data_IF_369303751574
#
_entry.id   IF_369303751574
#
_cell.length_a   1.000
_cell.length_b   1.000
_cell.length_c   1.000
_cell.angle_alpha   90.00
_cell.angle_beta   90.00
_cell.angle_gamma   90.00
#
_symmetry.space_group_name_H-M   'P 1'
#
loop_
_entity.id
_entity.type
_entity.pdbx_description
1 polymer ?
#
# COMPACT_ATOMS: atom_id res chain seq x y z
N UNK A 1 12.41 -65.33 -11.02
CA UNK A 1 14.05 -65.17 -11.51
C UNK A 1 13.92 -63.72 -12.04
N UNK A 2 15.26 -63.33 -11.38
CA UNK A 2 15.64 -61.83 -11.92
C UNK A 2 16.21 -62.16 -13.19
N UNK A 3 16.37 -61.18 -14.15
CA UNK A 3 17.75 -60.95 -15.01
C UNK A 3 18.54 -59.52 -14.61
N UNK A 4 19.62 -60.04 -14.13
CA UNK A 4 20.89 -58.84 -14.22
C UNK A 4 21.01 -58.66 -15.94
N UNK A 5 21.37 -57.14 -16.15
CA UNK A 5 22.36 -56.89 -17.34
C UNK A 5 23.37 -55.99 -16.91
N UNK A 6 24.57 -55.95 -17.13
CA UNK A 6 25.56 -54.92 -16.62
C UNK A 6 26.02 -54.13 -17.67
N UNK A 7 26.75 -53.06 -17.85
CA UNK A 7 27.90 -52.40 -18.60
C UNK A 7 26.79 -51.18 -19.02
N UNK A 8 27.49 -49.74 -19.06
CA UNK A 8 28.97 -49.48 -19.60
C UNK A 8 29.00 -48.01 -18.61
N UNK A 9 30.43 -47.74 -17.97
CA UNK A 9 30.55 -46.55 -17.61
C UNK A 9 31.04 -45.99 -18.83
N UNK A 10 30.95 -44.39 -18.74
CA UNK A 10 32.00 -43.47 -20.22
C UNK A 10 32.24 -42.47 -19.31
N UNK A 11 33.16 -41.65 -18.15
CA UNK A 11 33.75 -40.66 -18.26
C UNK A 11 33.76 -39.67 -19.80
N UNK A 12 33.65 -38.30 -19.52
CA UNK A 12 33.68 -37.49 -20.16
C UNK A 12 34.47 -36.20 -19.34
N UNK A 13 35.64 -36.03 -18.84
CA UNK A 13 36.09 -35.40 -18.07
C UNK A 13 37.46 -34.66 -18.98
N UNK A 14 37.24 -33.05 -19.77
CA UNK A 14 38.45 -32.48 -20.35
C UNK A 14 37.48 -30.77 -20.37
N UNK A 15 38.52 -29.94 -20.19
CA UNK A 15 39.39 -29.36 -19.13
C UNK A 15 38.91 -27.79 -19.14
N UNK A 16 39.42 -26.83 -17.30
CA UNK A 16 39.04 -25.60 -17.29
C UNK A 16 40.13 -24.49 -18.46
N UNK A 17 39.70 -23.61 -18.66
CA UNK A 17 40.57 -22.49 -19.24
C UNK A 17 39.43 -21.21 -20.08
N UNK A 18 39.56 -20.20 -19.46
CA UNK A 18 39.88 -19.22 -18.54
C UNK A 18 39.23 -17.77 -18.78
N UNK A 19 39.32 -17.53 -17.36
CA UNK A 19 39.21 -15.42 -17.29
C UNK A 19 37.85 -14.68 -17.65
N UNK A 20 37.14 -13.75 -17.09
CA UNK A 20 37.80 -12.48 -16.28
C UNK A 20 37.00 -11.74 -15.22
N UNK A 21 37.47 -12.07 -14.31
CA UNK A 21 36.96 -11.03 -13.10
C UNK A 21 36.56 -9.81 -13.60
N UNK A 22 35.33 -9.58 -13.55
CA UNK A 22 35.28 -8.05 -13.67
C UNK A 22 34.45 -7.90 -12.57
N UNK A 23 34.65 -6.62 -11.33
CA UNK A 23 34.48 -6.56 -10.10
C UNK A 23 32.94 -5.14 -10.66
N UNK A 24 32.21 -5.00 -9.52
CA UNK A 24 31.43 -4.07 -9.41
C UNK A 24 30.08 -3.93 -10.19
N UNK A 25 29.00 -4.08 -9.70
CA UNK A 25 27.77 -3.94 -9.38
C UNK A 25 26.97 -4.61 -8.48
N UNK A 26 26.86 -4.42 -7.62
CA UNK A 26 26.01 -3.75 -6.38
C UNK A 26 24.65 -4.11 -5.91
N UNK A 27 24.50 -5.05 -4.77
CA UNK A 27 23.35 -5.06 -4.64
C UNK A 27 22.05 -5.06 -5.05
N UNK A 28 21.05 -5.81 -5.29
CA UNK A 28 19.84 -5.82 -4.94
C UNK A 28 19.25 -6.88 -4.33
N UNK A 29 18.64 -6.50 -2.88
CA UNK A 29 18.54 -7.35 -1.83
C UNK A 29 17.10 -8.13 -1.71
N UNK A 30 17.36 -9.72 -2.68
CA UNK A 30 16.58 -10.19 -1.89
C UNK A 30 16.43 -10.56 -0.43
N UNK A 31 16.18 -9.79 0.28
CA UNK A 31 15.38 -10.08 1.80
C UNK A 31 14.04 -10.48 1.41
N UNK A 32 13.78 -11.43 2.63
CA UNK A 32 12.12 -11.88 3.15
C UNK A 32 11.25 -10.95 2.72
N UNK A 33 10.11 -10.93 1.87
CA UNK A 33 9.08 -10.22 1.73
C UNK A 33 8.41 -9.56 3.20
N UNK A 34 8.69 -8.99 3.63
CA UNK A 34 7.81 -8.44 4.89
C UNK A 34 6.58 -8.98 4.93
N UNK A 35 5.80 -9.79 6.05
CA UNK A 35 4.27 -9.98 5.93
C UNK A 35 3.53 -8.58 5.40
N UNK A 36 2.65 -8.83 4.40
CA UNK A 36 1.76 -7.51 4.54
C UNK A 36 0.88 -7.21 5.60
N UNK A 37 1.05 -5.91 5.45
CA UNK A 37 -0.32 -5.66 6.46
C UNK A 37 -1.55 -6.15 6.34
N UNK A 38 -2.60 -6.46 7.40
CA UNK A 38 -3.40 -7.06 6.94
C UNK A 38 -4.25 -5.80 7.20
N UNK A 39 -4.33 -4.63 7.94
CA UNK A 39 -5.16 -3.50 8.05
C UNK A 39 -4.32 -2.16 7.80
N UNK A 40 -5.32 -1.19 7.70
CA UNK A 40 -4.97 0.26 7.60
C UNK A 40 -3.98 0.71 8.38
N UNK A 41 -4.02 0.17 9.76
CA UNK A 41 -3.64 0.73 11.32
C UNK A 41 -1.91 0.06 11.46
N UNK A 42 -1.92 -1.06 10.47
CA UNK A 42 -0.75 -1.72 10.06
C UNK A 42 0.36 -1.28 9.04
N UNK A 43 -0.09 -0.60 8.39
CA UNK A 43 0.11 -0.61 7.22
C UNK A 43 1.53 -0.17 6.94
N UNK A 44 2.12 1.06 7.53
CA UNK A 44 3.14 1.73 7.16
C UNK A 44 3.72 2.39 8.92
N UNK A 45 4.60 2.58 8.64
CA UNK A 45 5.60 3.86 10.22
C UNK A 45 5.71 4.88 9.28
N UNK A 46 5.87 5.78 10.41
CA UNK A 46 6.18 7.43 9.91
C UNK A 46 7.83 7.13 9.48
N UNK A 47 7.95 7.48 8.05
CA UNK A 47 9.82 7.45 7.61
C UNK A 47 9.18 6.06 6.34
N UNK A 48 8.62 5.19 6.42
CA UNK A 48 8.78 3.84 5.81
C UNK A 48 8.16 4.81 4.22
N UNK A 49 8.70 4.32 2.96
CA UNK A 49 8.53 4.39 1.77
C UNK A 49 6.86 3.96 1.56
N UNK A 50 6.01 4.28 0.57
CA UNK A 50 4.48 3.43 0.52
C UNK A 50 4.18 3.91 -1.09
N UNK A 51 3.61 3.48 -2.05
CA UNK A 51 2.79 3.42 -2.57
C UNK A 51 1.35 3.25 -2.64
N UNK A 52 0.39 3.52 -3.45
CA UNK A 52 -1.41 3.36 -3.31
C UNK A 52 -1.49 2.53 -3.54
N UNK A 53 -2.42 1.55 -3.40
CA UNK A 53 -2.80 0.32 -3.55
C UNK A 53 -3.39 0.34 -4.53
N UNK A 54 -4.74 1.19 -5.01
CA UNK A 54 -5.92 1.04 -5.51
C UNK A 54 -6.19 2.56 -6.28
N UNK A 55 -5.11 3.03 -6.92
CA UNK A 55 -5.65 4.50 -6.82
C UNK A 55 -6.74 5.12 -7.55
N UNK A 56 -7.43 4.66 -8.50
CA UNK A 56 -8.89 5.00 -8.83
C UNK A 56 -9.71 4.74 -7.66
N UNK A 57 -9.61 4.21 -6.38
CA UNK A 57 -10.37 4.43 -5.11
C UNK A 57 -10.05 4.89 -4.13
N UNK A 58 -8.88 5.75 -4.32
CA UNK A 58 -8.04 6.19 -3.19
C UNK A 58 -8.15 7.46 -2.97
N UNK A 59 -9.13 8.33 -2.25
CA UNK A 59 -8.57 9.90 -2.40
C UNK A 59 -7.69 10.41 -1.24
N UNK A 60 -6.99 11.08 -1.89
CA UNK A 60 -6.34 12.41 -1.66
C UNK A 60 -5.77 13.35 -1.63
N UNK A 61 -6.25 13.91 -0.58
CA UNK A 61 -6.26 15.79 -0.31
C UNK A 61 -4.97 16.29 0.13
N UNK A 62 -4.86 17.58 -0.50
CA UNK A 62 -3.66 18.52 0.46
C UNK A 62 -4.05 18.82 1.52
N UNK A 63 -5.27 19.06 1.90
CA UNK A 63 -5.84 19.46 3.50
C UNK A 63 -6.39 19.04 3.89
N UNK A 64 -5.98 18.12 5.17
CA UNK A 64 -7.00 16.95 5.94
C UNK A 64 -7.91 17.27 6.43
N UNK A 65 -8.58 18.84 6.49
CA UNK A 65 -10.33 18.34 6.54
C UNK A 65 -10.93 18.29 5.77
N UNK A 66 -10.29 18.61 4.56
CA UNK A 66 -11.21 18.30 3.20
C UNK A 66 -11.02 16.77 2.94
N UNK A 67 -10.00 15.84 3.17
CA UNK A 67 -9.71 14.20 3.02
C UNK A 67 -10.77 14.34 4.55
N UNK A 68 -11.26 14.36 5.66
CA UNK A 68 -11.93 13.97 6.60
C UNK A 68 -13.47 14.32 6.27
N UNK A 69 -13.69 15.40 5.53
CA UNK A 69 -15.08 15.50 5.28
C UNK A 69 -15.40 14.33 3.70
N UNK A 70 -14.44 14.46 3.24
CA UNK A 70 -14.81 13.36 1.81
C UNK A 70 -14.72 11.67 2.64
N UNK A 71 -14.17 11.74 3.29
CA UNK A 71 -14.17 10.40 4.34
C UNK A 71 -15.55 10.16 5.17
N UNK A 72 -15.61 11.19 5.54
CA UNK A 72 -17.38 10.75 6.49
C UNK A 72 -18.37 10.87 5.49
N UNK A 73 -18.34 11.50 4.10
CA UNK A 73 -20.01 11.60 3.39
C UNK A 73 -19.38 10.23 2.74
N UNK A 74 -18.47 9.66 2.72
CA UNK A 74 -18.20 8.66 1.83
C UNK A 74 -19.01 7.38 2.55
N UNK A 75 -18.33 7.57 3.79
CA UNK A 75 -18.42 6.21 4.53
C UNK A 75 -20.07 6.25 5.13
N UNK A 76 -20.56 7.61 5.42
CA UNK A 76 -22.02 7.98 5.89
C UNK A 76 -22.70 6.86 4.95
N UNK A 77 -22.35 7.48 3.81
CA UNK A 77 -23.80 7.08 1.97
C UNK A 77 -23.14 5.15 2.49
N UNK A 78 -22.40 4.39 2.57
CA UNK A 78 -21.96 2.96 3.18
C UNK A 78 -22.74 2.67 3.63
N UNK A 79 -22.66 2.84 4.94
CA UNK A 79 -23.43 2.68 5.93
C UNK A 79 -25.10 2.69 6.29
N UNK A 80 -25.58 3.85 5.14
CA UNK A 80 -27.06 3.62 5.14
C UNK A 80 -27.05 2.91 3.81
N UNK A 81 -26.45 2.89 2.87
CA UNK A 81 -26.78 1.96 1.64
C UNK A 81 -27.29 0.40 2.77
N UNK A 82 -25.85 0.18 2.76
CA UNK A 82 -25.43 -0.96 3.47
C UNK A 82 -27.42 -1.74 4.48
N UNK A 83 -27.18 -0.84 5.41
CA UNK A 83 -28.54 -1.04 6.41
C UNK A 83 -29.87 -1.01 5.25
N UNK A 84 -30.21 -0.32 4.08
CA UNK A 84 -31.25 -0.73 3.22
C UNK A 84 -31.43 -1.62 2.48
N UNK A 85 -30.03 -1.60 1.69
CA UNK A 85 -30.28 -2.40 0.67
C UNK A 85 -29.31 -4.01 1.03
N UNK A 86 -28.69 -4.03 2.51
CA UNK A 86 -28.25 -5.33 2.30
C UNK A 86 -27.28 -5.97 1.63
N UNK A 87 -26.53 -4.78 0.34
CA UNK A 87 -25.33 -5.30 -0.30
C UNK A 87 -24.38 -4.94 -0.71
N UNK A 88 -23.17 -5.11 -0.31
CA UNK A 88 -21.91 -4.88 -0.27
C UNK A 88 -21.34 -4.05 -1.32
N UNK A 89 -21.68 -4.74 -2.60
CA UNK A 89 -21.53 -3.94 -3.68
C UNK A 89 -22.03 -2.71 -3.88
N UNK A 90 -23.64 -3.14 -3.61
CA UNK A 90 -24.27 -1.29 -3.90
C UNK A 90 -23.83 -0.62 -2.59
N UNK A 91 -23.40 -0.84 -1.66
CA UNK A 91 -22.77 0.36 -0.60
C UNK A 91 -21.10 0.81 -0.86
N UNK A 92 -20.79 -0.12 -1.76
CA UNK A 92 -19.39 0.68 -2.08
C UNK A 92 -19.56 1.31 -3.30
N UNK A 93 -20.48 1.33 -4.27
CA UNK A 93 -21.23 1.98 -4.99
C UNK A 93 -21.38 3.21 -4.41
N UNK A 94 -22.10 3.30 -3.24
CA UNK A 94 -22.94 4.11 -2.85
C UNK A 94 -21.34 5.37 -2.33
N UNK A 95 -20.89 4.57 -1.68
CA UNK A 95 -19.08 5.34 -1.01
C UNK A 95 -18.67 5.94 -1.80
N UNK A 96 -18.47 5.34 -2.99
CA UNK A 96 -17.55 6.02 -4.50
C UNK A 96 -18.11 7.03 -4.96
N UNK A 97 -19.43 6.46 -4.91
CA UNK A 97 -20.43 8.36 -5.96
C UNK A 97 -20.77 9.13 -4.88
N UNK A 98 -20.79 9.21 -3.37
CA UNK A 98 -20.58 10.19 -2.30
C UNK A 98 -19.20 10.88 -2.14
N UNK A 99 -18.52 10.04 -1.74
CA UNK A 99 -17.22 10.61 -2.40
C UNK A 99 -16.84 11.75 -3.82
N UNK A 100 -17.15 11.10 -4.97
CA UNK A 100 -17.10 11.62 -5.94
C UNK A 100 -17.47 13.13 -5.86
N UNK A 101 -18.75 13.31 -5.53
CA UNK A 101 -19.93 14.39 -4.87
C UNK A 101 -19.18 15.06 -3.76
N UNK A 102 -18.24 14.48 -2.81
CA UNK A 102 -17.87 15.29 -2.24
C UNK A 102 -16.70 16.10 -2.41
N UNK A 103 -15.97 15.48 -2.95
CA UNK A 103 -14.27 16.36 -4.30
C UNK A 103 -14.92 17.13 -4.79
N UNK A 104 -16.06 17.25 -5.51
CA UNK A 104 -16.42 18.50 -6.35
C UNK A 104 -16.38 20.00 -5.78
N UNK A 105 -16.60 19.74 -4.51
CA UNK A 105 -16.78 20.72 -3.02
C UNK A 105 -15.11 20.90 -2.28
N UNK A 106 -14.52 20.20 -2.50
CA UNK A 106 -13.11 19.72 -1.57
C UNK A 106 -12.10 20.00 -2.70
N UNK A 107 -11.98 21.32 -3.42
CA UNK A 107 -10.79 21.30 -4.26
C UNK A 107 -8.93 20.87 -4.05
N UNK A 108 -9.07 20.93 -2.72
CA UNK A 108 -7.97 20.37 -2.35
C UNK A 108 -7.41 18.37 -2.65
N UNK A 109 -8.81 18.11 -2.89
CA UNK A 109 -8.75 16.52 -3.01
C UNK A 109 -9.31 16.40 -4.54
N UNK A 110 -8.47 14.94 -4.94
CA UNK A 110 -8.39 13.90 -6.16
C UNK A 110 -8.14 12.72 -5.94
N UNK A 111 -8.49 12.00 -6.92
CA UNK A 111 -8.26 10.49 -6.37
C UNK A 111 -6.62 9.99 -6.72
N UNK A 112 -6.33 9.41 -6.39
CA UNK A 112 -4.72 9.06 -6.18
C UNK A 112 -3.87 9.02 -7.34
N UNK A 113 -3.08 8.70 -7.60
CA UNK A 113 -2.33 9.34 -8.62
C UNK A 113 -1.96 7.49 -9.48
N UNK A 114 -2.02 7.31 -10.42
CA UNK A 114 -1.14 5.87 -10.63
C UNK A 114 -0.12 5.02 -10.27
N UNK A 115 -0.41 4.14 -10.00
CA UNK A 115 0.61 2.87 -9.83
C UNK A 115 1.76 3.35 -10.68
N UNK A 116 3.11 4.10 -9.93
CA UNK A 116 4.11 4.26 -9.84
C UNK A 116 4.95 4.96 -8.92
N UNK A 117 3.74 6.06 -8.72
CA UNK A 117 4.14 6.97 -7.70
C UNK A 117 4.61 6.97 -6.15
N UNK A 118 5.86 6.77 -5.59
CA UNK A 118 6.23 6.83 -3.89
C UNK A 118 5.99 7.97 -3.28
N UNK A 119 5.82 7.22 -2.36
CA UNK A 119 5.27 8.25 -1.30
C UNK A 119 6.50 8.45 0.27
N UNK A 120 6.41 9.28 1.00
CA UNK A 120 7.45 8.90 2.03
C UNK A 120 6.08 9.39 3.33
N UNK A 121 5.97 8.03 4.13
CA UNK A 121 4.90 8.75 5.72
C UNK A 121 5.56 9.79 6.43
N UNK A 122 4.92 10.93 6.26
CA UNK A 122 5.49 11.99 7.02
C UNK A 122 4.44 11.84 8.60
N UNK A 123 3.48 11.79 8.64
CA UNK A 123 2.75 11.53 9.89
C UNK A 123 1.57 10.39 9.10
N UNK A 124 1.58 9.83 10.33
CA UNK A 124 0.27 8.63 11.13
C UNK A 124 -0.47 9.13 12.17
N UNK A 125 -1.38 9.19 12.05
CA UNK A 125 -2.46 9.26 13.28
C UNK A 125 -3.52 7.98 13.40
N UNK A 126 -3.94 7.37 14.20
CA UNK A 126 -4.83 6.24 14.64
C UNK A 126 -5.81 7.05 15.58
N UNK A 127 -6.60 7.22 14.96
CA UNK A 127 -8.13 8.08 15.62
C UNK A 127 -9.21 7.14 15.84
N UNK A 128 -9.64 7.46 17.31
CA UNK A 128 -11.21 6.19 18.08
C UNK A 128 -9.79 5.44 18.55
N UNK A 129 -11.07 4.20 18.44
CA UNK A 129 -10.80 2.48 18.21
C UNK A 129 -11.69 1.70 17.96
N UNK A 130 -11.59 0.47 17.86
CA UNK A 130 -12.71 -0.60 17.13
C UNK A 130 -13.91 -0.37 17.13
N UNK A 131 -14.15 0.37 18.63
CA UNK A 131 -15.66 0.54 19.08
C UNK A 131 -16.61 1.61 18.45
N UNK A 132 -15.40 2.55 18.19
CA UNK A 132 -16.06 3.67 17.58
C UNK A 132 -16.73 3.64 16.00
N UNK A 133 -17.56 4.58 15.92
CA UNK A 133 -17.67 4.45 14.44
C UNK A 133 -16.91 4.91 13.91
N UNK A 134 -16.40 5.89 13.67
CA UNK A 134 -15.14 6.10 13.10
C UNK A 134 -13.56 5.95 14.27
N UNK A 135 -13.37 4.48 13.59
CA UNK A 135 -12.10 4.27 13.64
C UNK A 135 -10.94 4.35 12.56
N UNK A 136 -9.88 5.01 12.16
CA UNK A 136 -9.13 6.04 11.14
C UNK A 136 -7.97 5.54 11.44
N UNK A 137 -7.97 5.37 10.33
CA UNK A 137 -5.79 5.24 10.16
C UNK A 137 -5.40 6.88 8.88
N UNK A 138 -5.05 8.03 9.71
CA UNK A 138 -4.82 9.35 8.93
C UNK A 138 -3.31 8.95 8.59
N UNK A 139 -3.06 9.24 7.22
CA UNK A 139 -1.68 9.22 6.66
C UNK A 139 -1.57 10.67 5.79
N UNK A 140 -0.17 11.47 6.42
CA UNK A 140 0.41 12.32 5.54
C UNK A 140 1.59 11.58 4.67
N UNK A 141 0.88 11.68 3.52
CA UNK A 141 1.95 11.24 2.56
C UNK A 141 2.53 12.39 1.50
N UNK A 142 4.34 12.74 1.81
CA UNK A 142 4.73 13.69 0.64
C UNK A 142 5.64 12.70 -0.50
N UNK A 143 5.45 13.44 -1.38
CA UNK A 143 6.29 12.73 -2.58
C UNK A 143 7.56 12.37 -2.34
N UNK A 144 7.92 11.06 -2.83
CA UNK A 144 9.41 11.01 -2.79
C UNK A 144 10.59 12.27 -3.12
N UNK A 145 9.95 12.62 -4.49
CA UNK A 145 10.92 13.01 -5.02
C UNK A 145 9.95 14.37 -5.64
N UNK A 146 10.39 15.73 -5.53
CA UNK A 146 10.11 17.11 -6.08
C UNK A 146 8.38 17.72 -5.27
N UNK A 147 7.98 17.04 -4.23
CA UNK A 147 6.63 17.59 -3.32
C UNK A 147 7.19 17.81 -2.38
N UNK A 148 6.87 18.85 -1.85
CA UNK A 148 6.72 19.62 -0.16
C UNK A 148 5.83 19.07 0.50
N UNK A 149 4.39 18.70 -0.12
CA UNK A 149 2.98 19.14 0.73
C UNK A 149 2.68 17.78 1.29
N UNK A 150 1.83 17.61 1.95
CA UNK A 150 1.16 16.75 2.48
C UNK A 150 0.18 16.22 1.74
N UNK A 151 -0.47 15.21 1.56
CA UNK A 151 -1.30 14.43 1.01
C UNK A 151 -1.77 13.49 1.57
N UNK A 152 -2.92 13.63 2.10
CA UNK A 152 -3.65 13.06 3.08
C UNK A 152 -4.87 11.59 3.03
N UNK A 153 -4.46 10.82 3.19
CA UNK A 153 -5.31 9.62 3.03
C UNK A 153 -5.95 9.61 4.03
N UNK A 154 -7.41 9.59 4.27
CA UNK A 154 -7.96 8.65 6.01
C UNK A 154 -8.81 7.56 5.31
N UNK A 155 -8.84 6.28 6.12
CA UNK A 155 -9.32 5.02 5.56
C UNK A 155 -9.68 4.37 7.14
N UNK A 156 -10.58 3.53 6.90
CA UNK A 156 -10.95 2.54 8.20
C UNK A 156 -9.94 2.01 8.41
N UNK A 157 -9.41 1.47 9.92
CA UNK A 157 -8.14 1.38 10.56
C UNK A 157 -8.20 -0.17 10.62
N UNK A 158 -9.17 -0.47 10.67
CA UNK A 158 -9.44 -1.65 10.72
C UNK A 158 -9.50 -2.89 9.44
N UNK A 159 -9.92 -1.84 8.11
CA UNK A 159 -9.74 -2.40 7.00
C UNK A 159 -8.32 -2.61 6.15
N UNK A 160 -8.63 -3.65 5.34
CA UNK A 160 -7.74 -3.66 3.99
C UNK A 160 -6.82 -2.14 4.04
N UNK A 161 -5.57 -2.43 3.72
CA UNK A 161 -4.95 -0.91 3.58
C UNK A 161 -4.50 -0.19 2.12
N UNK A 162 -5.21 1.27 2.78
CA UNK A 162 -5.19 1.76 0.95
C UNK A 162 -3.48 1.93 0.63
N UNK A 163 -2.77 1.58 1.19
CA UNK A 163 -1.32 1.86 1.06
C UNK A 163 -0.69 0.55 1.19
N UNK A 164 0.88 0.53 0.22
CA UNK A 164 1.79 -1.05 0.48
C UNK A 164 2.66 -0.22 0.89
N UNK A 165 3.33 -1.06 1.77
CA UNK A 165 5.14 -0.42 1.93
C UNK A 165 5.78 -0.98 1.21
N UNK A 166 6.84 -0.27 0.34
CA UNK A 166 7.88 -0.62 -0.68
C UNK A 166 9.19 -0.56 -0.29
N UNK A 167 9.41 0.53 1.62
CA UNK A 167 11.26 0.48 1.55
C UNK A 167 10.70 0.79 3.34
N UNK A 168 11.11 0.27 3.85
CA UNK A 168 10.63 0.34 5.71
C UNK A 168 11.91 1.90 5.81
N UNK A 169 11.77 2.63 6.49
CA UNK A 169 12.52 3.67 7.54
C UNK A 169 13.74 2.95 8.00
N UNK A 170 14.63 3.09 7.87
CA UNK A 170 15.96 2.67 8.54
C UNK A 170 16.02 3.40 10.28
N UNK A 171 15.96 1.85 10.71
CA UNK A 171 15.83 1.80 12.23
C UNK A 171 16.84 2.82 12.94
N UNK A 172 16.76 4.21 12.75
CA UNK A 172 17.41 5.53 14.11
C UNK A 172 17.74 4.46 15.43
N UNK A 173 18.73 3.87 15.33
CA UNK A 173 19.47 4.00 16.77
C UNK A 173 19.72 4.63 16.68
N UNK A 174 19.07 5.54 17.95
CA UNK A 174 19.03 6.92 18.61
C UNK A 174 20.73 6.35 19.97
#
# INVERSE_FOLDING_TARGET
MRPENRGFAKFIAIPALGLIALAAAGCDSGGPSEPEAKNAAEAAAVGDTVTVKWPASTVMCSERNDASKVYLVGENALRQTWRVENSAMKAVQAKSAAQKLAMSQAYSCEWAPNDRMRFVVKQKEIIGNKSTAYYTADYCLKKEVGGEECWWIIERADMGPPIKRVARAPDNKL
#
